data_IF_897090272574
#
_entry.id   IF_897090272574
#
_cell.length_a   1.000
_cell.length_b   1.000
_cell.length_c   1.000
_cell.angle_alpha   90.00
_cell.angle_beta   90.00
_cell.angle_gamma   90.00
#
_symmetry.space_group_name_H-M   'P 1'
#
loop_
_entity.id
_entity.type
_entity.pdbx_description
1 polymer ?
#
# COMPACT_ATOMS: atom_id res chain seq x y z
N UNK A 1 -62.78 -64.58 -22.12
CA UNK A 1 -62.10 -64.57 -22.88
C UNK A 1 -60.88 -63.03 -22.83
N UNK A 2 -59.91 -62.98 -22.62
CA UNK A 2 -59.15 -61.62 -22.51
C UNK A 2 -58.53 -60.62 -21.21
N UNK A 3 -57.71 -60.69 -20.46
CA UNK A 3 -56.34 -60.93 -20.87
C UNK A 3 -55.77 -60.46 -19.18
N UNK A 4 -55.23 -61.04 -18.80
CA UNK A 4 -54.06 -60.26 -17.44
C UNK A 4 -53.34 -59.49 -18.43
N UNK A 5 -53.16 -58.59 -17.61
CA UNK A 5 -51.38 -57.66 -17.63
C UNK A 5 -50.51 -57.50 -16.60
N UNK A 6 -49.79 -58.30 -16.24
CA UNK A 6 -48.56 -57.96 -15.01
C UNK A 6 -48.31 -56.67 -14.89
N UNK A 7 -47.85 -56.18 -13.43
CA UNK A 7 -47.19 -55.35 -13.19
C UNK A 7 -46.03 -55.46 -12.21
N UNK A 8 -45.08 -56.21 -12.37
CA UNK A 8 -43.79 -56.41 -11.66
C UNK A 8 -42.89 -55.30 -11.54
N UNK A 9 -42.85 -54.60 -10.52
CA UNK A 9 -41.73 -53.53 -9.95
C UNK A 9 -40.39 -54.37 -8.65
N UNK A 10 -39.63 -54.56 -9.94
CA UNK A 10 -38.72 -55.07 -8.84
C UNK A 10 -37.84 -53.85 -8.00
N UNK A 11 -38.09 -53.62 -6.98
CA UNK A 11 -37.11 -53.24 -5.91
C UNK A 11 -35.71 -52.93 -6.23
N UNK A 12 -34.88 -51.93 -6.34
CA UNK A 12 -33.00 -51.99 -6.43
C UNK A 12 -32.71 -52.58 -4.95
N UNK A 13 -32.04 -53.40 -5.44
CA UNK A 13 -30.89 -53.94 -4.13
C UNK A 13 -30.27 -52.62 -3.43
N UNK A 14 -30.55 -52.45 -1.73
CA UNK A 14 -29.22 -51.70 -1.45
C UNK A 14 -27.94 -52.73 -1.57
N UNK A 15 -27.02 -51.65 -1.10
CA UNK A 15 -25.57 -52.14 -0.97
C UNK A 15 -24.48 -53.21 -1.45
N UNK A 16 -24.42 -52.15 -2.63
CA UNK A 16 -22.99 -52.21 -2.97
C UNK A 16 -22.18 -50.51 -3.32
N UNK A 17 -21.56 -50.33 -1.85
CA UNK A 17 -20.85 -48.95 -1.96
C UNK A 17 -19.46 -49.66 -3.20
N UNK A 18 -19.47 -48.79 -4.35
CA UNK A 18 -18.33 -49.25 -5.52
C UNK A 18 -16.81 -48.86 -4.93
N UNK A 19 -16.09 -49.43 -5.17
CA UNK A 19 -14.82 -49.34 -4.75
C UNK A 19 -14.18 -47.72 -5.01
N UNK A 20 -14.99 -47.57 -6.21
CA UNK A 20 -14.56 -46.01 -7.17
C UNK A 20 -14.29 -44.91 -6.09
N UNK A 21 -15.56 -44.45 -4.95
CA UNK A 21 -15.79 -43.73 -4.46
C UNK A 21 -14.63 -43.08 -3.33
N UNK A 22 -13.97 -44.65 -2.41
CA UNK A 22 -12.66 -43.82 -2.22
C UNK A 22 -11.65 -44.01 -3.01
N UNK A 23 -11.38 -43.93 -3.47
CA UNK A 23 -10.08 -44.04 -4.62
C UNK A 23 -10.34 -42.15 -4.85
N UNK A 24 -11.12 -41.93 -5.58
CA UNK A 24 -11.21 -40.36 -5.17
C UNK A 24 -10.69 -39.30 -4.30
N UNK A 25 -11.39 -39.93 -2.99
CA UNK A 25 -11.68 -38.91 -1.72
C UNK A 25 -10.14 -39.30 -1.53
N UNK A 26 -9.23 -40.45 -1.55
CA UNK A 26 -7.89 -40.64 -1.33
C UNK A 26 -7.03 -39.73 -2.31
N UNK A 27 -6.98 -39.46 -3.13
CA UNK A 27 -6.42 -39.08 -4.03
C UNK A 27 -6.76 -37.12 -4.47
N UNK A 28 -8.01 -37.06 -3.88
CA UNK A 28 -7.89 -35.49 -3.23
C UNK A 28 -7.11 -35.31 -2.12
N UNK A 29 -7.17 -35.49 -1.35
CA UNK A 29 -6.35 -35.73 0.04
C UNK A 29 -4.97 -35.25 -0.60
N UNK A 30 -4.42 -36.38 -1.58
CA UNK A 30 -3.28 -36.91 -1.40
C UNK A 30 -2.62 -35.00 -2.55
N UNK A 31 -3.77 -34.81 -2.87
CA UNK A 31 -3.79 -33.50 -3.71
C UNK A 31 -3.41 -32.47 -3.27
N UNK A 32 -4.38 -32.20 -2.24
CA UNK A 32 -4.14 -31.20 -0.96
C UNK A 32 -3.15 -31.27 -0.43
N UNK A 33 -2.73 -32.23 0.14
CA UNK A 33 -1.83 -32.58 1.02
C UNK A 33 -0.52 -32.35 0.48
N UNK A 34 -0.05 -32.54 -0.97
CA UNK A 34 1.23 -32.03 -2.08
C UNK A 34 1.46 -30.65 -1.82
N UNK A 35 -0.46 -30.07 -2.12
CA UNK A 35 0.07 -28.83 -2.92
C UNK A 35 0.05 -27.70 -1.52
N UNK A 36 -0.16 -28.20 -0.05
CA UNK A 36 0.30 -27.44 1.26
C UNK A 36 1.60 -28.25 1.44
N UNK A 37 2.37 -29.00 1.03
CA UNK A 37 4.01 -28.92 1.31
C UNK A 37 4.49 -28.36 -0.04
N UNK A 38 3.98 -27.87 -0.56
CA UNK A 38 4.56 -27.22 -1.95
C UNK A 38 4.77 -26.03 -1.53
N UNK A 39 3.49 -25.11 -1.08
CA UNK A 39 3.43 -24.08 -0.70
C UNK A 39 4.10 -24.00 0.73
N UNK A 40 4.58 -24.66 1.60
CA UNK A 40 5.06 -24.98 2.83
C UNK A 40 6.61 -25.05 2.57
N UNK A 41 7.02 -25.67 1.52
CA UNK A 41 8.11 -26.17 1.54
C UNK A 41 9.09 -25.57 0.16
N UNK A 42 8.09 -24.29 -0.26
CA UNK A 42 8.96 -23.26 -1.14
C UNK A 42 9.95 -22.18 -0.37
N UNK A 43 10.84 -22.27 -0.91
CA UNK A 43 12.17 -21.68 0.53
C UNK A 43 12.00 -20.17 -0.48
N UNK A 44 11.17 -19.77 1.09
CA UNK A 44 11.29 -17.74 1.10
C UNK A 44 12.49 -17.63 0.36
N UNK A 45 12.48 -16.74 -0.58
CA UNK A 45 13.57 -15.82 -1.53
C UNK A 45 14.29 -15.27 -0.01
N UNK A 46 15.49 -15.83 -0.23
CA UNK A 46 15.91 -15.47 1.21
C UNK A 46 16.39 -13.10 0.75
N UNK A 47 15.73 -13.10 1.68
CA UNK A 47 15.61 -11.52 1.47
C UNK A 47 17.66 -11.31 1.30
N UNK A 48 17.87 -10.40 0.90
CA UNK A 48 19.15 -10.10 0.48
C UNK A 48 19.07 -9.26 1.69
N UNK A 49 19.92 -10.38 2.38
CA UNK A 49 20.71 -9.76 3.70
C UNK A 49 20.82 -8.20 3.52
N UNK A 50 19.95 -7.59 3.96
CA UNK A 50 20.22 -5.78 3.88
C UNK A 50 21.13 -5.41 5.28
N UNK A 51 22.90 -6.36 5.29
CA UNK A 51 23.99 -6.03 5.50
C UNK A 51 23.66 -4.40 5.65
N UNK A 52 23.80 -3.84 6.37
CA UNK A 52 23.92 -2.58 7.42
C UNK A 52 24.39 -1.37 5.76
N UNK A 53 23.58 -0.91 5.37
CA UNK A 53 23.98 0.61 5.12
C UNK A 53 22.35 0.82 5.56
N UNK A 54 22.70 1.34 6.43
CA UNK A 54 21.77 2.42 7.23
C UNK A 54 22.79 4.01 6.42
N UNK A 55 22.81 3.68 5.33
CA UNK A 55 23.53 4.52 4.65
C UNK A 55 22.30 6.12 5.11
N UNK A 56 23.38 6.86 5.72
CA UNK A 56 22.39 8.23 6.20
C UNK A 56 21.77 8.70 4.68
N UNK A 57 20.61 9.23 4.98
CA UNK A 57 20.17 10.26 3.68
C UNK A 57 21.22 11.39 4.00
N UNK A 58 21.80 11.25 2.60
CA UNK A 58 22.65 12.20 2.45
C UNK A 58 22.24 13.30 3.02
N UNK A 59 23.26 13.94 3.74
CA UNK A 59 22.93 15.06 4.58
C UNK A 59 22.17 16.64 4.02
N UNK A 60 21.01 16.52 4.24
CA UNK A 60 20.77 17.99 4.11
C UNK A 60 21.07 18.83 2.32
N UNK A 61 20.16 17.92 1.26
CA UNK A 61 19.95 18.56 0.25
C UNK A 61 19.07 20.06 0.72
N UNK A 62 19.56 20.89 -0.05
CA UNK A 62 19.37 22.10 0.73
C UNK A 62 17.80 22.12 0.16
N UNK A 63 16.32 21.96 0.42
CA UNK A 63 15.38 21.70 0.13
C UNK A 63 15.01 22.60 -0.77
N UNK A 64 15.21 24.31 -0.23
CA UNK A 64 14.93 25.19 -1.41
C UNK A 64 15.58 24.84 -3.29
N UNK A 65 16.80 24.33 -2.97
CA UNK A 65 17.21 24.02 -4.51
C UNK A 65 16.11 22.61 -5.28
N UNK A 66 15.40 21.91 -4.29
CA UNK A 66 14.39 20.86 -4.48
C UNK A 66 13.31 21.83 -5.24
N UNK A 67 12.96 22.50 -4.73
CA UNK A 67 11.62 23.21 -4.82
C UNK A 67 11.55 23.76 -6.50
N UNK A 68 10.42 23.27 -6.41
CA UNK A 68 9.70 23.54 -8.25
C UNK A 68 10.01 22.12 -9.45
N UNK A 69 10.90 21.79 -8.82
CA UNK A 69 11.74 20.40 -9.72
C UNK A 69 10.87 19.40 -9.48
N UNK A 70 10.84 18.05 -10.60
CA UNK A 70 10.17 17.03 -10.72
C UNK A 70 11.17 15.87 -10.55
N UNK A 71 10.59 15.07 -9.50
CA UNK A 71 11.67 13.59 -9.60
C UNK A 71 10.55 12.45 -10.07
N UNK A 72 11.37 11.25 -10.32
CA UNK A 72 10.40 10.31 -10.79
C UNK A 72 10.20 10.29 -12.07
N UNK A 73 9.38 9.87 -12.78
CA UNK A 73 9.20 9.82 -13.89
C UNK A 73 7.47 10.40 -13.93
N UNK A 74 7.00 11.60 -14.87
CA UNK A 74 5.80 12.12 -15.27
C UNK A 74 4.81 11.22 -15.13
N UNK A 75 4.86 9.96 -15.73
CA UNK A 75 3.48 8.99 -16.05
C UNK A 75 3.40 7.83 -14.61
N UNK A 76 4.48 8.40 -13.47
CA UNK A 76 4.12 7.34 -12.63
C UNK A 76 2.92 7.28 -12.13
N UNK A 77 2.43 6.15 -11.66
CA UNK A 77 0.88 6.02 -11.30
C UNK A 77 0.69 6.89 -9.88
N UNK A 78 1.83 6.98 -8.95
CA UNK A 78 1.71 7.13 -8.17
C UNK A 78 2.19 8.49 -8.01
N UNK A 79 1.87 9.66 -7.99
CA UNK A 79 1.63 11.05 -8.11
C UNK A 79 1.70 12.19 -6.86
N UNK A 80 2.83 12.44 -6.16
CA UNK A 80 2.90 12.85 -5.37
C UNK A 80 3.21 14.85 -4.92
N UNK A 81 2.54 15.42 -4.56
CA UNK A 81 2.64 17.09 -4.59
C UNK A 81 2.90 17.46 -3.17
N UNK A 82 4.12 18.24 -2.73
CA UNK A 82 4.26 18.48 -1.26
C UNK A 82 4.30 19.56 -1.40
N UNK A 83 3.38 20.51 -0.51
CA UNK A 83 3.57 21.86 0.13
C UNK A 83 4.03 22.23 1.30
N UNK A 84 5.08 22.88 1.17
CA UNK A 84 6.01 22.50 2.33
C UNK A 84 6.55 24.10 2.78
N UNK A 85 6.62 24.42 3.88
CA UNK A 85 7.07 25.10 4.69
C UNK A 85 8.78 25.70 4.28
N UNK A 86 8.94 25.38 2.84
CA UNK A 86 10.56 25.39 2.78
C UNK A 86 11.78 26.49 3.28
N UNK A 87 11.22 27.47 3.08
CA UNK A 87 11.96 28.65 3.95
C UNK A 87 11.88 28.84 5.18
N UNK A 88 11.08 27.85 6.03
CA UNK A 88 11.21 28.09 7.41
C UNK A 88 12.39 26.52 7.72
N UNK A 89 12.99 25.50 6.85
CA UNK A 89 13.10 24.25 7.34
C UNK A 89 12.66 23.59 7.98
N UNK A 90 11.65 23.52 8.86
CA UNK A 90 10.89 22.83 9.47
C UNK A 90 10.22 21.18 8.78
N UNK A 91 10.36 21.10 7.93
CA UNK A 91 9.77 20.00 6.85
C UNK A 91 11.09 19.53 5.75
N UNK A 92 12.30 19.98 6.00
CA UNK A 92 13.44 20.05 5.24
C UNK A 92 13.35 17.76 4.93
N UNK A 93 13.61 17.24 6.26
CA UNK A 93 13.62 15.62 6.20
C UNK A 93 12.72 15.07 5.72
N UNK A 94 11.58 15.40 5.75
CA UNK A 94 10.14 15.03 4.78
C UNK A 94 10.33 15.47 3.50
N UNK A 95 10.70 16.28 2.83
CA UNK A 95 11.11 17.14 1.61
C UNK A 95 12.28 16.19 0.83
N UNK A 96 13.62 15.88 1.66
CA UNK A 96 14.26 15.06 1.23
C UNK A 96 13.93 13.63 1.03
N UNK A 97 13.06 13.07 2.44
CA UNK A 97 12.54 12.19 2.00
C UNK A 97 11.61 11.70 0.79
N UNK A 98 10.58 12.23 0.34
CA UNK A 98 9.84 12.12 -0.55
C UNK A 98 10.98 11.68 -2.20
N UNK A 99 11.32 12.80 -2.21
CA UNK A 99 13.01 13.18 -2.93
C UNK A 99 13.79 11.51 -3.46
N UNK A 100 14.57 11.43 -2.16
CA UNK A 100 14.83 9.77 -2.19
C UNK A 100 13.68 8.67 -2.43
N UNK A 101 12.56 8.81 -1.89
CA UNK A 101 11.57 7.53 -2.49
C UNK A 101 11.53 7.57 -3.92
N UNK A 102 11.00 8.99 -4.62
CA UNK A 102 11.09 8.91 -6.26
C UNK A 102 12.10 8.82 -6.93
N UNK A 103 13.69 8.67 -6.19
CA UNK A 103 14.71 8.36 -7.16
C UNK A 103 15.09 6.99 -7.35
N UNK A 104 14.21 6.20 -5.71
CA UNK A 104 14.54 4.84 -5.58
C UNK A 104 13.66 3.35 -6.42
N UNK A 105 12.56 4.33 -6.60
CA UNK A 105 11.77 3.86 -7.40
C UNK A 105 10.67 5.23 -8.49
N UNK A 106 11.83 5.36 -9.87
CA UNK A 106 10.91 6.62 -10.79
C UNK A 106 10.02 6.15 -11.11
N UNK A 107 10.02 5.08 -12.04
CA UNK A 107 8.67 4.48 -13.05
C UNK A 107 7.62 4.32 -11.97
N UNK A 108 7.37 4.23 -10.94
CA UNK A 108 6.52 4.06 -9.97
C UNK A 108 5.79 5.03 -9.36
N UNK A 109 6.75 5.84 -8.55
CA UNK A 109 6.54 7.28 -7.99
C UNK A 109 7.26 8.84 -8.57
N UNK A 110 6.22 9.42 -8.72
CA UNK A 110 6.85 11.39 -9.14
C UNK A 110 6.44 12.29 -7.89
N UNK A 111 7.60 13.02 -8.07
CA UNK A 111 7.12 13.93 -6.61
C UNK A 111 7.72 15.20 -7.11
N UNK A 112 7.01 16.43 -6.32
CA UNK A 112 7.11 17.52 -7.12
C UNK A 112 6.93 18.22 -5.43
N UNK A 113 7.72 19.14 -4.87
CA UNK A 113 8.12 19.88 -3.77
C UNK A 113 7.70 21.55 -3.97
N UNK A 114 6.53 22.27 -3.31
CA UNK A 114 6.49 23.23 -3.80
C UNK A 114 6.79 23.81 -2.17
N UNK A 115 7.08 25.28 -2.35
CA UNK A 115 7.31 26.19 -1.27
C UNK A 115 5.70 26.87 -0.61
N UNK A 116 5.04 26.89 0.27
CA UNK A 116 3.92 27.15 0.57
C UNK A 116 3.69 29.17 0.19
N UNK A 117 4.70 29.62 0.44
CA UNK A 117 4.92 31.07 -0.43
C UNK A 117 5.05 30.70 -1.91
N UNK A 118 5.09 30.12 -2.60
CA UNK A 118 5.04 30.07 -4.17
C UNK A 118 3.78 30.17 -4.70
N UNK A 119 3.65 30.88 -5.70
CA UNK A 119 2.30 30.96 -6.41
C UNK A 119 1.36 29.32 -6.72
N UNK A 120 2.31 28.63 -7.48
CA UNK A 120 2.12 27.39 -7.84
C UNK A 120 1.61 26.68 -6.47
N UNK A 121 1.93 26.61 -4.90
CA UNK A 121 1.29 26.19 -4.16
C UNK A 121 0.23 26.90 -3.46
N UNK A 122 0.08 28.30 -3.51
CA UNK A 122 -1.09 29.21 -3.23
C UNK A 122 -2.49 28.31 -4.14
N UNK A 123 -2.18 28.06 -5.69
CA UNK A 123 -3.67 27.77 -6.43
C UNK A 123 -3.86 26.77 -6.21
N UNK A 124 -3.17 25.79 -5.49
CA UNK A 124 -3.02 24.31 -5.56
C UNK A 124 -3.96 24.39 -4.01
N UNK A 125 -3.30 25.00 -2.80
CA UNK A 125 -4.19 25.15 -1.08
C UNK A 125 -5.22 25.97 -1.48
N UNK A 126 -5.75 26.96 -2.48
CA UNK A 126 -6.88 27.59 -2.47
C UNK A 126 -7.52 26.30 -3.45
N UNK A 127 -7.54 25.64 -4.32
CA UNK A 127 -7.87 24.48 -4.92
C UNK A 127 -8.51 23.76 -4.47
N UNK A 128 -7.84 23.23 -3.40
CA UNK A 128 -8.24 21.99 -2.28
C UNK A 128 -8.84 22.29 -0.77
N UNK A 129 -8.85 23.51 -0.83
CA UNK A 129 -9.21 24.40 0.99
C UNK A 129 -7.89 23.82 1.76
N UNK A 130 -6.77 23.83 1.23
CA UNK A 130 -5.67 23.24 2.25
C UNK A 130 -4.92 24.71 2.89
N UNK A 131 -5.29 24.38 4.61
CA UNK A 131 -4.76 25.78 5.31
C UNK A 131 -3.13 25.71 5.72
N UNK A 132 -2.52 24.45 5.65
CA UNK A 132 -1.45 24.11 6.38
C UNK A 132 -0.29 23.15 5.13
N UNK A 133 0.66 23.11 5.91
CA UNK A 133 1.96 22.31 4.91
C UNK A 133 1.11 20.86 4.45
N UNK A 134 0.67 20.24 3.57
CA UNK A 134 0.47 18.99 3.55
C UNK A 134 1.58 18.04 2.11
N UNK A 135 0.68 16.77 1.92
CA UNK A 135 1.93 16.35 0.86
C UNK A 135 0.36 15.42 0.04
N UNK A 136 -0.01 15.94 -0.88
CA UNK A 136 -0.98 15.25 -1.57
C UNK A 136 -0.69 14.22 -2.27
N UNK A 137 -1.49 12.85 -2.42
CA UNK A 137 -0.93 11.57 -2.85
C UNK A 137 -2.08 11.35 -3.67
N UNK A 138 -1.87 11.32 -5.49
CA UNK A 138 -3.00 10.90 -6.29
C UNK A 138 -4.53 11.99 -6.20
N UNK A 139 -3.93 13.21 -5.96
CA UNK A 139 -4.84 14.24 -5.89
C UNK A 139 -5.60 14.29 -4.34
N UNK A 140 -5.04 13.35 -3.49
CA UNK A 140 -6.26 13.36 -2.03
C UNK A 140 -5.45 13.62 -0.82
N UNK A 141 -5.16 14.02 0.11
CA UNK A 141 -4.51 14.33 1.64
C UNK A 141 -4.95 13.53 2.90
N UNK A 142 -6.27 12.66 2.42
CA UNK A 142 -7.18 11.77 3.55
C UNK A 142 -7.26 10.56 2.70
N UNK A 143 -6.78 9.65 3.52
CA UNK A 143 -6.35 7.74 3.39
C UNK A 143 -7.46 7.03 4.50
N UNK A 144 -8.05 5.90 4.64
CA UNK A 144 -8.59 4.81 5.39
C UNK A 144 -7.71 4.01 4.82
N UNK A 145 -6.45 3.48 5.40
CA UNK A 145 -5.22 2.24 5.13
C UNK A 145 -6.48 0.81 5.70
N UNK A 146 -7.39 0.98 6.40
CA UNK A 146 -8.00 -0.15 6.97
C UNK A 146 -7.82 -0.52 8.26
N UNK A 147 -8.37 -1.06 9.31
CA UNK A 147 -8.25 -1.98 10.07
C UNK A 147 -7.26 -1.62 11.30
N UNK A 148 -6.10 -1.97 10.68
CA UNK A 148 -4.86 -1.93 11.32
C UNK A 148 -3.81 -1.01 11.60
N UNK A 149 -4.07 -0.08 10.48
CA UNK A 149 -3.72 1.16 10.02
C UNK A 149 -4.04 2.21 10.37
N UNK A 150 -5.45 2.21 9.88
CA UNK A 150 -6.56 3.18 10.62
C UNK A 150 -6.46 4.60 9.58
N UNK A 151 -7.30 5.38 9.96
CA UNK A 151 -7.56 6.78 9.03
C UNK A 151 -5.99 7.63 9.24
N UNK A 152 -5.53 8.16 7.93
CA UNK A 152 -4.65 9.51 7.79
C UNK A 152 -4.72 10.62 7.04
N UNK A 153 -4.18 11.62 8.14
CA UNK A 153 -4.21 12.82 7.39
C UNK A 153 -2.89 13.29 6.74
N UNK A 154 -2.77 13.66 6.06
CA UNK A 154 -1.20 14.50 5.43
C UNK A 154 -1.13 15.83 5.30
N UNK A 155 -2.06 16.46 6.27
CA UNK A 155 -2.10 17.73 6.84
C UNK A 155 -1.53 18.21 7.58
N UNK A 156 -1.17 19.37 8.07
CA UNK A 156 -0.31 20.06 9.02
C UNK A 156 0.95 19.25 9.82
N UNK A 157 1.29 19.10 10.71
CA UNK A 157 2.15 18.29 11.62
C UNK A 157 2.04 16.86 10.91
N UNK A 158 2.64 16.36 10.02
CA UNK A 158 2.81 15.76 9.45
C UNK A 158 4.09 14.49 10.16
N UNK A 159 3.67 13.26 10.91
CA UNK A 159 5.25 12.41 10.91
C UNK A 159 4.96 11.48 9.41
N UNK A 160 6.77 11.46 8.83
CA UNK A 160 7.00 10.68 7.78
C UNK A 160 6.71 8.66 7.95
N UNK A 161 6.42 8.52 9.25
CA UNK A 161 6.18 7.54 9.23
C UNK A 161 4.44 7.03 8.29
N UNK A 162 3.47 8.07 8.75
CA UNK A 162 2.57 8.41 8.24
C UNK A 162 2.19 8.73 6.54
N UNK A 163 3.48 9.16 6.13
CA UNK A 163 3.61 9.64 4.37
C UNK A 163 4.24 8.11 3.78
N UNK A 164 4.80 7.53 4.45
CA UNK A 164 5.53 6.02 3.98
C UNK A 164 4.38 5.01 4.26
N UNK A 165 3.22 4.72 4.89
CA UNK A 165 2.37 3.96 4.88
C UNK A 165 1.20 4.21 4.19
N UNK A 166 1.04 5.63 3.83
CA UNK A 166 -0.16 5.70 2.57
C UNK A 166 1.14 5.60 1.23
N UNK A 167 2.05 6.29 1.10
CA UNK A 167 3.02 5.41 0.33
C UNK A 167 2.70 3.89 -0.41
N UNK A 168 3.01 3.02 0.77
CA UNK A 168 2.84 1.34 0.67
C UNK A 168 1.78 1.15 0.34
N UNK A 169 0.26 1.24 0.87
CA UNK A 169 -1.20 1.39 0.58
C UNK A 169 -1.57 1.37 -0.87
N UNK A 170 -0.56 2.59 -1.32
CA UNK A 170 -1.23 3.24 -2.85
C UNK A 170 -0.86 2.50 -3.92
N UNK A 171 0.80 1.82 -3.05
CA UNK A 171 1.77 1.23 -4.13
C UNK A 171 1.36 -0.09 -4.19
N UNK A 172 0.74 -0.97 -2.84
CA UNK A 172 0.23 -2.33 -3.15
C UNK A 172 -1.01 -2.41 -4.08
N UNK A 173 -1.80 -1.25 -4.03
CA UNK A 173 -3.29 -1.17 -4.46
C UNK A 173 -3.01 -1.26 -5.64
N UNK A 174 -1.76 -0.42 -6.57
CA UNK A 174 -1.47 -0.24 -7.89
C UNK A 174 -0.39 -1.16 -8.36
N UNK A 175 0.05 -2.24 -7.96
CA UNK A 175 0.99 -3.33 -8.34
C UNK A 175 1.05 -4.16 -7.60
N UNK A 176 -0.11 -4.38 -6.56
CA UNK A 176 -0.05 -6.09 -6.48
C UNK A 176 1.11 -6.38 -4.67
N UNK A 177 0.78 -7.53 -4.11
CA UNK A 177 1.43 -8.12 -3.39
C UNK A 177 3.02 -8.93 -3.79
N UNK A 178 4.45 -8.87 -3.18
CA UNK A 178 4.61 -7.83 -2.28
C UNK A 178 4.71 -6.31 -3.20
N UNK A 179 4.15 -4.69 -2.21
CA UNK A 179 4.34 -4.26 -3.38
C UNK A 179 6.06 -3.32 -2.83
N UNK A 180 6.41 -2.41 -4.10
CA UNK A 180 7.40 -1.80 -3.82
C UNK A 180 8.05 -1.87 -2.64
N UNK A 181 9.64 -1.77 -1.96
CA UNK A 181 9.93 -1.43 -0.98
C UNK A 181 10.47 0.25 -1.06
N UNK A 182 9.88 0.81 0.06
CA UNK A 182 10.19 1.96 0.47
C UNK A 182 11.46 2.04 1.73
N UNK A 183 12.40 3.10 0.85
CA UNK A 183 13.83 3.39 2.10
C UNK A 183 12.72 3.72 3.25
N UNK A 184 13.32 3.80 4.68
CA UNK A 184 12.89 4.15 6.14
C UNK A 184 12.35 5.76 5.92
N UNK A 185 11.69 5.98 6.87
CA UNK A 185 11.49 7.41 6.93
C UNK A 185 12.36 7.81 7.61
N UNK A 186 12.42 9.03 7.93
CA UNK A 186 13.00 9.92 8.40
C UNK A 186 12.70 9.79 9.96
N UNK A 187 13.40 9.66 11.25
CA UNK A 187 13.32 9.66 12.76
C UNK A 187 13.19 11.37 13.04
N UNK A 188 11.74 11.96 13.20
CA UNK A 188 11.78 13.19 13.76
C UNK A 188 11.00 12.80 15.28
N UNK A 189 11.74 14.02 16.07
CA UNK A 189 10.70 14.00 17.13
C UNK A 189 9.94 14.63 16.85
N UNK A 190 8.98 14.41 16.37
CA UNK A 190 7.30 14.92 16.43
C UNK A 190 6.21 14.12 18.21
N UNK A 191 5.97 15.05 18.25
CA UNK A 191 5.13 14.29 19.82
C UNK A 191 4.22 13.46 18.85
N UNK A 192 3.96 12.03 19.56
CA UNK A 192 3.76 11.01 18.62
C UNK A 192 2.51 11.29 18.50
N UNK A 193 1.68 11.46 17.39
CA UNK A 193 0.24 11.77 17.23
C UNK A 193 -0.91 10.47 17.46
N UNK A 194 -1.81 11.15 18.62
CA UNK A 194 -2.56 9.99 19.01
C UNK A 194 -3.29 9.67 17.88
N UNK A 195 -3.36 8.20 18.01
CA UNK A 195 -4.05 7.40 16.53
C UNK A 195 -5.48 8.13 16.42
N UNK A 196 -5.12 8.61 15.59
CA UNK A 196 -6.84 9.14 15.14
C UNK A 196 -8.07 8.42 15.01
N UNK A 197 -8.86 8.87 15.87
CA UNK A 197 -10.08 8.13 16.47
C UNK A 197 -10.61 7.53 15.04
N UNK A 198 -10.84 6.18 15.46
CA UNK A 198 -11.77 5.42 14.14
C UNK A 198 -13.61 6.38 13.62
N UNK A 199 -13.89 7.21 14.18
CA UNK A 199 -15.13 8.21 13.95
C UNK A 199 -15.59 8.63 12.81
N UNK A 200 -16.53 8.57 12.05
CA UNK A 200 -16.92 8.81 11.02
C UNK A 200 -16.28 9.99 10.08
N UNK A 201 -15.93 10.75 10.99
CA UNK A 201 -15.67 12.10 10.22
C UNK A 201 -14.36 12.92 10.38
N UNK A 202 -13.39 12.98 8.71
CA UNK A 202 -11.99 13.94 8.52
C UNK A 202 -13.16 15.36 8.14
N UNK A 203 -13.00 15.81 9.83
CA UNK A 203 -13.56 17.55 9.79
C UNK A 203 -13.32 18.15 8.34
N UNK A 204 -14.42 18.54 8.20
CA UNK A 204 -13.71 19.69 6.40
C UNK A 204 -12.98 20.92 7.49
#
# INVERSE_FOLDING_TARGET
MSSDQEKSTGEPCPACPSLGAIGLALAVIWIVALLLLYYTAAPRPSQPKLDAAAEAVPAATELPSLCGKLFGDPEARVAVVALLPVSSGCQDALGAFLVTVAQAIPDKVSVRIHDMKSADAAAIMKAQDIRCACVIVNGRTRFDLGPENGKRLLEGPMDPEDIRDVLISELKTIYGEPGPELPAAPVVNLPKRPPHPTGPDFPH
#
